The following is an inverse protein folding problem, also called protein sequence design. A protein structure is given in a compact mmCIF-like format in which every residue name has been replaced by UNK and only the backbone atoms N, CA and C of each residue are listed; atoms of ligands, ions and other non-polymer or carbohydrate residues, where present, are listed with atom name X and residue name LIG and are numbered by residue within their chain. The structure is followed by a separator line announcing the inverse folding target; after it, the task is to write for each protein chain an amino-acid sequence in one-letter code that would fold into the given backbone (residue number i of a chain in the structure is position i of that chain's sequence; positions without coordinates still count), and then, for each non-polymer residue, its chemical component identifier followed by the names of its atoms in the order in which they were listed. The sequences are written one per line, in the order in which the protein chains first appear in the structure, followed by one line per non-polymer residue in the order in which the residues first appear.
data_IF_479920055921
#
_entry.id   IF_479920055921
#
_cell.length_a   1.000
_cell.length_b   1.000
_cell.length_c   1.000
_cell.angle_alpha   90.00
_cell.angle_beta   90.00
_cell.angle_gamma   90.00
#
_symmetry.space_group_name_H-M   'P 1'
#
loop_
_entity.id
_entity.type
_entity.pdbx_description
1 polymer ?
#
# COMPACT_ATOMS: atom_id res chain seq x y z
N UNK A 1 -6.24 -8.76 -11.62
CA UNK A 1 -5.21 -9.44 -12.68
C UNK A 1 -3.88 -9.84 -11.96
N UNK A 2 -3.71 -11.15 -11.44
CA UNK A 2 -2.29 -10.89 -11.04
C UNK A 2 -1.02 -10.76 -11.04
N UNK A 3 -0.65 -10.38 -9.74
CA UNK A 3 0.76 -9.25 -10.07
C UNK A 3 1.88 -10.20 -10.51
N UNK A 4 2.50 -9.49 -11.16
CA UNK A 4 4.08 -10.25 -11.52
C UNK A 4 4.79 -10.55 -10.39
N UNK A 5 5.50 -11.69 -10.31
CA UNK A 5 6.16 -12.40 -9.15
C UNK A 5 7.13 -11.82 -8.80
N UNK A 6 8.02 -10.91 -9.92
CA UNK A 6 8.95 -10.50 -9.16
C UNK A 6 8.56 -9.17 -8.46
N UNK A 7 7.64 -8.52 -8.83
CA UNK A 7 7.01 -6.94 -8.23
C UNK A 7 6.89 -7.57 -6.69
N UNK A 8 5.77 -8.84 -6.66
CA UNK A 8 5.36 -9.32 -5.48
C UNK A 8 6.53 -9.64 -4.52
N UNK A 9 7.84 -10.31 -4.77
CA UNK A 9 9.11 -10.49 -3.78
C UNK A 9 9.40 -9.28 -3.53
N UNK A 10 9.56 -8.49 -4.40
CA UNK A 10 10.31 -7.04 -4.08
C UNK A 10 8.97 -6.44 -3.11
N UNK A 11 8.11 -6.46 -3.12
CA UNK A 11 7.13 -5.84 -2.55
C UNK A 11 7.38 -6.43 -0.84
N UNK A 12 7.49 -7.81 -0.77
CA UNK A 12 7.05 -8.81 0.10
C UNK A 12 8.14 -8.69 0.86
N UNK A 13 9.28 -8.81 0.31
CA UNK A 13 11.40 -8.24 1.18
C UNK A 13 11.22 -6.99 1.52
N UNK A 14 10.74 -5.88 0.84
CA UNK A 14 10.12 -4.62 1.65
C UNK A 14 9.55 -4.72 2.68
N UNK A 15 8.27 -5.38 2.75
CA UNK A 15 7.59 -5.51 4.05
C UNK A 15 8.00 -6.32 5.26
N UNK A 16 8.69 -6.99 4.87
CA UNK A 16 9.33 -7.90 5.90
C UNK A 16 10.26 -7.59 6.45
N UNK A 17 11.09 -6.39 5.67
CA UNK A 17 12.42 -5.53 6.46
C UNK A 17 11.95 -4.35 7.12
N UNK A 18 11.06 -3.71 6.66
CA UNK A 18 10.20 -3.10 7.73
C UNK A 18 10.09 -3.25 9.05
N UNK A 19 9.01 -4.58 8.56
CA UNK A 19 8.60 -5.03 9.96
C UNK A 19 9.46 -5.48 11.04
N UNK A 20 10.52 -6.13 10.37
CA UNK A 20 12.05 -6.62 11.36
C UNK A 20 12.46 -5.46 11.95
N UNK A 21 12.79 -4.30 11.32
CA UNK A 21 13.16 -3.37 11.61
C UNK A 21 12.67 -2.09 12.75
N UNK A 22 11.45 -1.94 12.59
CA UNK A 22 10.95 -1.31 13.09
C UNK A 22 9.14 -2.13 14.30
N UNK A 23 9.89 -2.81 15.15
CA UNK A 23 8.58 -3.85 15.59
C UNK A 23 8.61 -3.01 16.98
N UNK A 24 9.27 -2.11 17.74
CA UNK A 24 8.27 -1.31 18.58
C UNK A 24 7.40 -0.21 17.92
N UNK A 25 7.67 0.22 16.29
CA UNK A 25 6.47 0.99 16.80
C UNK A 25 4.95 0.09 15.36
N UNK A 26 4.13 0.47 15.27
CA UNK A 26 3.14 -0.19 14.81
C UNK A 26 3.97 -1.25 13.98
N UNK A 27 3.55 -2.50 13.84
CA UNK A 27 3.87 -3.64 13.18
C UNK A 27 2.62 -3.57 12.06
N UNK A 28 3.27 -3.54 10.91
CA UNK A 28 1.95 -3.45 9.46
C UNK A 28 1.61 -4.97 9.12
N UNK A 29 0.27 -5.15 9.55
CA UNK A 29 -0.37 -6.66 9.04
C UNK A 29 -0.01 -7.35 7.94
N UNK A 30 -0.43 -8.60 7.60
CA UNK A 30 -0.42 -9.20 6.73
C UNK A 30 -1.48 -8.74 5.68
N UNK A 31 -2.48 -8.19 6.02
CA UNK A 31 -3.32 -7.54 5.06
C UNK A 31 -2.88 -6.38 4.49
N UNK A 32 -1.77 -5.58 5.03
CA UNK A 32 -1.19 -4.58 4.36
C UNK A 32 -0.73 -5.13 3.37
N UNK A 33 0.37 -6.34 3.26
CA UNK A 33 0.68 -6.69 2.06
C UNK A 33 -0.11 -7.17 0.98
N UNK A 34 -1.11 -7.83 1.01
CA UNK A 34 -2.17 -8.12 0.16
C UNK A 34 -2.51 -6.95 -0.30
N UNK A 35 -2.97 -5.71 0.53
CA UNK A 35 -3.32 -4.38 -0.25
C UNK A 35 -2.43 -4.04 -1.27
N UNK A 36 -1.30 -4.16 -0.80
CA UNK A 36 -0.07 -3.60 -1.48
C UNK A 36 -0.21 -4.26 -2.65
N UNK A 37 -0.15 -5.73 -3.11
CA UNK A 37 -0.38 -6.53 -4.36
C UNK A 37 -1.31 -5.83 -5.00
N UNK A 38 -2.63 -5.97 -4.29
CA UNK A 38 -3.61 -5.71 -5.17
C UNK A 38 -3.28 -4.10 -5.76
N UNK A 39 -3.09 -3.29 -4.99
CA UNK A 39 -2.69 -2.18 -5.41
C UNK A 39 -1.74 -1.63 -6.53
N UNK A 40 -0.60 -2.09 -6.75
CA UNK A 40 0.52 -1.96 -7.60
C UNK A 40 0.91 -3.95 -8.33
N UNK A 41 0.19 -3.63 -9.15
CA UNK A 41 -0.20 -5.17 -9.92
C UNK A 41 1.11 -5.34 -11.10
N UNK A 42 1.32 -3.65 -11.68
CA UNK A 42 2.21 -3.82 -12.78
C UNK A 42 3.13 -2.39 -12.81
N UNK A 43 2.69 -1.44 -12.04
CA UNK A 43 2.67 -0.12 -11.62
C UNK A 43 3.54 -0.02 -10.39
N UNK A 44 3.51 1.29 -10.64
CA UNK A 44 4.10 2.32 -8.72
C UNK A 44 2.98 2.97 -8.35
N UNK A 45 1.86 3.12 -9.09
CA UNK A 45 1.20 4.11 -9.12
C UNK A 45 -0.65 3.55 -9.19
N UNK A 46 -1.12 3.74 -8.18
CA UNK A 46 -2.88 3.18 -8.40
C UNK A 46 -3.50 4.45 -8.13
N UNK A 47 -4.36 4.64 -9.29
CA UNK A 47 -5.59 5.29 -9.24
C UNK A 47 -7.12 4.41 -9.05
N UNK A 48 -7.11 3.78 -8.21
CA UNK A 48 -8.29 3.11 -7.82
C UNK A 48 -9.03 3.94 -6.80
N UNK A 49 -9.97 4.20 -6.81
CA UNK A 49 -11.09 4.00 -5.01
C UNK A 49 -11.32 3.51 -4.17
N UNK A 50 -10.98 3.96 -3.63
CA UNK A 50 -11.77 3.20 -1.82
C UNK A 50 -12.84 1.59 -2.33
N UNK A 51 -14.07 2.38 -2.71
CA UNK A 51 -14.85 1.47 -3.16
C UNK A 51 -14.44 0.73 -4.35
N UNK A 52 -13.81 0.91 -5.35
CA UNK A 52 -12.62 -0.20 -5.98
C UNK A 52 -12.01 -1.65 -5.53
N UNK A 53 -10.84 -0.84 -4.74
CA UNK A 53 -10.39 -1.62 -3.78
C UNK A 53 -10.82 -2.50 -2.62
N UNK A 54 -11.97 -2.28 -2.33
CA UNK A 54 -13.06 -2.65 -1.44
C UNK A 54 -13.63 -4.19 -2.28
N UNK A 55 -13.94 -3.94 -3.48
CA UNK A 55 -14.16 -5.26 -4.34
C UNK A 55 -13.37 -6.21 -4.29
N UNK A 56 -12.24 -6.62 -3.92
CA UNK A 56 -10.89 -7.00 -4.17
C UNK A 56 -11.21 -7.99 -2.23
N UNK A 57 -12.16 -7.72 -1.58
CA UNK A 57 -12.45 -8.59 -0.25
C UNK A 57 -12.02 -7.71 0.83
N UNK A 58 -11.73 -6.67 1.08
CA UNK A 58 -11.50 -5.82 1.63
C UNK A 58 -12.36 -5.00 2.23
N UNK A 59 -12.94 -4.55 3.21
CA UNK A 59 -14.09 -3.89 4.41
C UNK A 59 -13.29 -2.82 4.46
N UNK A 60 -14.44 -1.62 3.79
CA UNK A 60 -14.27 -0.05 3.51
C UNK A 60 -13.50 0.09 5.18
N UNK A 61 -13.94 0.01 5.93
CA UNK A 61 -13.41 0.60 7.51
C UNK A 61 -11.94 -0.11 7.76
N UNK A 62 -11.73 -1.42 7.80
CA UNK A 62 -10.24 -1.93 7.35
C UNK A 62 -9.45 -0.98 6.47
N UNK A 63 -9.62 -1.36 5.40
CA UNK A 63 -9.07 -0.47 4.17
C UNK A 63 -8.73 0.79 4.71
N UNK A 64 -9.63 1.61 4.80
CA UNK A 64 -9.08 3.18 4.78
C UNK A 64 -7.82 3.26 5.79
N UNK A 65 -7.63 2.45 6.85
CA UNK A 65 -6.82 2.09 8.15
C UNK A 65 -5.59 1.37 7.66
N UNK A 66 -5.99 0.72 6.61
CA UNK A 66 -4.74 0.05 5.90
C UNK A 66 -3.68 0.90 5.56
N UNK A 67 -4.48 1.99 4.39
CA UNK A 67 -4.02 3.36 3.58
C UNK A 67 -3.51 3.98 4.39
N UNK A 68 -3.76 4.30 5.32
CA UNK A 68 -3.49 5.35 6.64
C UNK A 68 -2.02 4.79 7.30
N UNK A 69 -2.08 3.29 7.30
CA UNK A 69 -1.06 2.69 7.95
C UNK A 69 0.38 2.44 7.28
N UNK A 70 -0.09 2.45 5.29
CA UNK A 70 1.08 2.52 4.77
C UNK A 70 1.35 4.04 4.65
N UNK A 71 0.53 4.94 4.26
CA UNK A 71 1.17 6.30 4.45
C UNK A 71 1.78 6.21 5.46
N UNK A 72 1.77 6.14 6.59
CA UNK A 72 2.46 6.43 8.07
C UNK A 72 3.91 5.93 7.55
N UNK A 73 3.73 4.65 7.44
CA UNK A 73 4.83 3.31 7.33
C UNK A 73 6.05 4.29 6.21
N UNK A 74 5.57 5.25 5.18
CA UNK A 74 6.15 5.69 3.98
C UNK A 74 6.19 4.45 2.67
N UNK A 75 5.35 3.45 2.84
CA UNK A 75 5.11 2.64 1.24
C UNK A 75 4.39 3.68 0.37
N UNK A 76 3.24 4.22 0.84
CA UNK A 76 2.60 5.25 -0.17
C UNK A 76 2.85 6.45 0.42
N UNK A 77 2.52 7.47 -1.36
CA UNK A 77 2.20 8.78 -0.89
C UNK A 77 1.18 8.78 -1.97
N UNK A 78 0.43 10.00 -1.34
CA UNK A 78 -0.74 10.63 -2.20
C UNK A 78 -0.62 11.62 -2.80
N UNK A 79 -0.77 11.39 -3.73
CA UNK A 79 -1.59 12.67 -4.57
C UNK A 79 -2.66 13.16 -5.18
N UNK A 80 -3.04 14.09 -4.37
CA UNK A 80 -4.58 14.43 -4.95
C UNK A 80 -4.93 15.18 -6.17
N UNK A 81 -6.13 14.39 -7.04
CA UNK A 81 -6.28 15.67 -8.07
C UNK A 81 -6.76 16.71 -7.75
N UNK A 82 -6.58 17.61 -8.80
CA UNK A 82 -7.31 19.20 -8.67
C UNK A 82 -8.51 18.55 -9.16
N UNK A 83 -8.47 17.67 -10.20
CA UNK A 83 -10.14 17.60 -10.89
C UNK A 83 -10.87 16.60 -10.10
N UNK A 84 -11.01 15.79 -9.21
CA UNK A 84 -11.02 15.20 -8.64
C UNK A 84 -11.72 14.27 -8.06
N UNK A 85 -11.96 13.44 -7.79
CA UNK A 85 -12.54 12.63 -7.50
C UNK A 85 -11.83 11.43 -6.75
N UNK A 86 -10.50 11.09 -7.42
CA UNK A 86 -9.48 9.91 -6.68
C UNK A 86 -8.68 10.74 -7.16
N UNK A 87 -7.67 9.67 -5.51
CA UNK A 87 -6.77 10.10 -5.22
C UNK A 87 -5.61 9.19 -6.44
N UNK A 88 -4.42 9.67 -6.68
CA UNK A 88 -2.79 8.64 -6.82
C UNK A 88 -2.19 7.87 -5.84
N UNK A 89 -1.82 7.06 -5.22
CA UNK A 89 -0.98 6.44 -4.57
C UNK A 89 -0.02 6.19 -5.13
N UNK A 90 1.31 6.21 -5.06
CA UNK A 90 2.57 5.91 -5.20
C UNK A 90 3.24 4.77 -4.98
N UNK A 91 3.36 3.71 -4.94
CA UNK A 91 4.43 3.04 -3.95
C UNK A 91 5.79 3.03 -4.16
N UNK A 92 6.17 3.05 -2.95
CA UNK A 92 7.78 3.58 -2.59
C UNK A 92 8.73 2.31 -1.83
N UNK A 93 9.67 2.12 -2.48
CA UNK A 93 10.40 0.56 -2.07
C UNK A 93 12.18 1.14 -2.51
N UNK A 94 12.46 1.36 -1.63
CA UNK A 94 12.00 1.13 -0.19
C UNK A 94 10.96 1.90 0.53
N UNK A 95 10.48 1.38 2.03
CA UNK A 95 9.47 2.74 1.77
C UNK A 95 10.33 4.44 2.68
N UNK A 96 9.53 5.23 2.22
CA UNK A 96 9.88 6.28 2.40
C UNK A 96 9.61 7.17 4.11
N UNK A 97 10.65 6.97 5.12
CA UNK A 97 10.00 6.78 6.47
C UNK A 97 9.61 8.47 6.38
N UNK A 98 9.08 9.17 7.47
CA UNK A 98 8.55 10.30 7.73
C UNK A 98 9.49 10.70 8.90
N UNK A 99 10.19 11.58 9.26
CA UNK A 99 10.75 12.06 10.30
C UNK A 99 9.62 12.94 11.02
#
# INVERSE_FOLDING_TARGET
MPIEPRRRDAIAAAFAAYNRIDRETATLPPSALRLLTVMFPRSDACRRSVASLAQEGFDVRPLRRLLRALLEAGFLSKQESLARVTNTYRLHLPPRRRR
#
